data_IF_834572009198
#
_entry.id   IF_834572009198
#
_cell.length_a   1.000
_cell.length_b   1.000
_cell.length_c   1.000
_cell.angle_alpha   90.00
_cell.angle_beta   90.00
_cell.angle_gamma   90.00
#
_symmetry.space_group_name_H-M   'P 1'
#
loop_
_entity.id
_entity.type
_entity.pdbx_description
1 polymer ?
#
# COMPACT_ATOMS: atom_id res chain seq x y z
N UNK A 1 -2.02 9.32 -13.96
CA UNK A 1 -1.35 8.28 -13.55
C UNK A 1 -0.37 7.32 -15.49
N UNK A 2 0.59 6.90 -15.30
CA UNK A 2 0.91 6.37 -17.22
C UNK A 2 0.84 4.87 -16.83
N UNK A 3 1.05 4.33 -18.25
CA UNK A 3 0.72 2.73 -17.98
C UNK A 3 2.06 2.21 -17.29
N UNK A 4 3.52 3.08 -17.44
CA UNK A 4 4.92 2.75 -16.78
C UNK A 4 5.09 2.46 -15.49
N UNK A 5 3.57 3.61 -14.73
CA UNK A 5 3.68 3.79 -13.78
C UNK A 5 2.68 2.64 -12.78
N UNK A 6 1.94 1.56 -13.45
CA UNK A 6 0.69 0.38 -13.10
C UNK A 6 1.99 -0.74 -13.51
N UNK A 7 2.57 -0.52 -14.55
CA UNK A 7 3.52 -1.77 -14.59
C UNK A 7 4.83 -1.81 -13.55
N UNK A 8 5.51 -0.63 -12.75
CA UNK A 8 6.40 -0.48 -11.72
C UNK A 8 5.67 -1.22 -10.49
N UNK A 9 4.20 -0.64 -10.04
CA UNK A 9 4.16 -1.01 -9.53
C UNK A 9 3.62 -2.66 -9.13
N UNK A 10 3.33 -2.96 -10.51
CA UNK A 10 2.43 -4.73 -10.65
C UNK A 10 3.95 -5.44 -10.38
N UNK A 11 5.22 -4.96 -10.96
CA UNK A 11 6.37 -5.88 -10.82
C UNK A 11 6.96 -6.34 -9.13
N UNK A 12 6.89 -4.46 -8.90
CA UNK A 12 7.09 -4.12 -7.54
C UNK A 12 6.81 -4.93 -6.46
N UNK A 13 5.38 -5.02 -6.32
CA UNK A 13 4.46 -5.54 -5.53
C UNK A 13 5.06 -7.09 -5.55
N UNK A 14 4.35 -7.72 -6.77
CA UNK A 14 4.66 -8.88 -7.10
C UNK A 14 5.68 -9.67 -6.16
N UNK A 15 6.87 -8.51 -6.56
CA UNK A 15 8.34 -9.04 -6.30
C UNK A 15 8.65 -9.09 -4.56
N UNK A 16 7.67 -7.60 -4.11
CA UNK A 16 8.18 -7.71 -2.68
C UNK A 16 7.61 -8.16 -1.71
N UNK A 17 6.33 -8.52 -2.22
CA UNK A 17 5.09 -9.65 -2.04
C UNK A 17 5.68 -11.50 -1.59
N UNK A 18 6.56 -11.75 -2.54
CA UNK A 18 6.96 -12.90 -2.87
C UNK A 18 5.68 -13.88 -3.39
N UNK A 19 4.82 -13.65 -3.92
CA UNK A 19 3.48 -14.24 -4.70
C UNK A 19 3.98 -15.26 -5.36
N UNK A 20 2.97 -16.26 -5.22
CA UNK A 20 2.99 -17.63 -6.07
C UNK A 20 2.32 -17.86 -6.98
N UNK A 21 2.48 -18.59 -7.41
CA UNK A 21 1.78 -19.13 -8.90
C UNK A 21 0.04 -19.20 -8.37
N UNK A 22 -0.66 -19.96 -6.97
CA UNK A 22 -1.51 -20.08 -7.14
C UNK A 22 -2.55 -18.64 -6.28
N UNK A 23 -2.23 -18.00 -5.93
CA UNK A 23 -2.81 -16.86 -5.49
C UNK A 23 -4.45 -15.84 -6.20
N UNK A 24 -4.83 -16.00 -5.03
CA UNK A 24 -6.61 -15.32 -5.71
C UNK A 24 -7.06 -14.32 -5.32
N UNK A 25 -7.03 -13.11 -5.60
CA UNK A 25 -7.27 -12.04 -5.19
C UNK A 25 -8.75 -11.58 -4.93
N UNK A 26 -8.69 -10.64 -3.86
CA UNK A 26 -10.06 -10.10 -3.58
C UNK A 26 -10.25 -8.72 -4.79
N UNK A 27 -11.24 -8.12 -4.85
CA UNK A 27 -11.54 -6.83 -5.38
C UNK A 27 -12.82 -6.73 -4.56
N UNK A 28 -11.98 -5.95 -3.37
CA UNK A 28 -13.12 -4.96 -2.23
C UNK A 28 -13.40 -3.44 -2.78
N UNK A 29 -11.91 -2.88 -2.92
CA UNK A 29 -12.27 -1.14 -3.09
C UNK A 29 -13.21 -0.61 -3.88
N UNK A 30 -13.56 0.26 -3.88
CA UNK A 30 -14.76 1.05 -4.68
C UNK A 30 -13.55 1.44 -5.49
N UNK A 31 -14.35 0.92 -7.08
CA UNK A 31 -13.49 1.51 -8.37
C UNK A 31 -12.68 2.65 -8.70
N UNK A 32 -13.31 3.86 -7.88
CA UNK A 32 -12.91 5.17 -7.46
C UNK A 32 -11.92 5.69 -7.03
N UNK A 33 -11.52 4.84 -5.67
CA UNK A 33 -10.13 5.03 -5.16
C UNK A 33 -9.20 4.51 -5.99
N UNK A 34 -8.48 4.34 -5.38
CA UNK A 34 -6.80 4.23 -6.29
C UNK A 34 -6.46 2.75 -5.89
N UNK A 35 -6.64 2.43 -4.67
CA UNK A 35 -6.47 1.10 -3.94
C UNK A 35 -7.12 -0.35 -4.88
N UNK A 36 -8.52 0.21 -5.73
CA UNK A 36 -8.96 -1.02 -6.52
C UNK A 36 -7.70 -0.93 -7.44
N UNK A 37 -7.15 -0.56 -7.80
CA UNK A 37 -5.82 -0.31 -8.99
C UNK A 37 -4.91 -1.63 -8.60
N UNK A 38 -4.59 -1.86 -7.03
CA UNK A 38 -3.37 -2.46 -6.68
C UNK A 38 -4.68 -4.18 -6.71
N UNK A 39 -5.67 -3.87 -6.85
CA UNK A 39 -6.07 -5.26 -6.95
C UNK A 39 -6.65 -6.09 -8.34
N UNK A 40 -6.66 -4.79 -9.33
CA UNK A 40 -7.04 -4.88 -10.87
C UNK A 40 -5.74 -5.75 -11.51
N UNK A 41 -4.98 -4.42 -11.25
CA UNK A 41 -3.52 -4.69 -11.95
C UNK A 41 -2.45 -5.55 -11.79
N UNK A 42 -2.76 -5.71 -10.36
CA UNK A 42 -1.25 -6.90 -9.28
C UNK A 42 -2.33 -8.27 -10.12
N UNK A 43 -3.68 -8.29 -9.37
CA UNK A 43 -4.37 -9.57 -10.56
C UNK A 43 -4.02 -10.19 -11.59
N UNK A 44 -4.67 -9.45 -12.60
CA UNK A 44 -4.80 -9.45 -13.66
C UNK A 44 -3.39 -9.55 -14.67
N UNK A 45 -2.69 -8.51 -14.38
CA UNK A 45 -1.32 -8.99 -15.55
C UNK A 45 -0.69 -10.03 -14.99
N UNK A 46 -0.80 -10.57 -13.70
CA UNK A 46 0.09 -11.80 -13.58
C UNK A 46 -0.66 -12.87 -13.56
N UNK A 47 -1.90 -12.97 -14.09
CA UNK A 47 -2.78 -13.74 -14.80
C UNK A 47 -3.67 -14.53 -13.22
N UNK A 48 -3.27 -13.94 -12.25
CA UNK A 48 -4.29 -14.40 -10.83
C UNK A 48 -6.02 -14.50 -11.43
N UNK A 49 -6.47 -15.25 -10.79
CA UNK A 49 -7.94 -14.69 -10.27
C UNK A 49 -7.83 -13.90 -9.77
N UNK A 50 -9.36 -13.09 -9.95
CA UNK A 50 -9.98 -11.63 -9.20
C UNK A 50 -11.18 -12.24 -8.69
N UNK A 51 -11.38 -12.36 -7.67
CA UNK A 51 -13.14 -12.38 -6.86
C UNK A 51 -13.73 -10.82 -6.87
N UNK A 52 -14.85 -10.76 -7.38
CA UNK A 52 -14.98 -9.00 -7.11
C UNK A 52 -16.26 -9.10 -6.04
N UNK A 53 -16.10 -8.66 -5.02
CA UNK A 53 -17.20 -8.18 -4.10
C UNK A 53 -17.92 -7.34 -4.10
N UNK A 54 -19.08 -7.98 -3.99
CA UNK A 54 -20.75 -7.46 -4.62
C UNK A 54 -20.65 -6.50 -3.72
N UNK A 55 -21.68 -4.82 -3.84
CA UNK A 55 -21.94 -4.07 -2.60
C UNK A 55 -22.93 -4.68 -1.51
N UNK A 56 -23.36 -5.57 -1.74
CA UNK A 56 -23.75 -6.35 -0.33
C UNK A 56 -22.86 -6.70 0.56
N UNK A 57 -21.78 -7.83 -0.26
CA UNK A 57 -20.72 -8.19 0.54
C UNK A 57 -20.14 -7.08 1.22
N UNK A 58 -19.93 -6.42 0.34
CA UNK A 58 -18.92 -5.14 1.19
C UNK A 58 -19.75 -4.42 2.37
N UNK A 59 -21.20 -4.84 2.43
CA UNK A 59 -21.35 -3.89 3.87
C UNK A 59 -21.98 -5.06 5.09
N UNK A 60 -21.52 -6.43 4.64
CA UNK A 60 -22.09 -7.28 5.46
C UNK A 60 -21.16 -8.11 5.67
N UNK A 61 -20.07 -8.07 6.63
CA UNK A 61 -18.52 -8.65 7.27
C UNK A 61 -19.19 -10.73 6.87
N UNK A 62 -20.82 -10.84 7.07
CA UNK A 62 -20.99 -12.37 7.55
C UNK A 62 -20.56 -13.18 5.60
N UNK A 63 -21.31 -12.11 5.18
CA UNK A 63 -21.74 -12.71 3.44
C UNK A 63 -19.77 -12.17 2.91
N UNK A 64 -19.00 -11.54 3.44
CA UNK A 64 -18.14 -10.70 3.21
C UNK A 64 -16.79 -12.48 3.25
N UNK A 65 -16.88 -12.70 4.98
CA UNK A 65 -16.27 -13.63 5.30
C UNK A 65 -16.84 -15.34 4.48
N UNK A 66 -17.78 -15.49 4.28
CA UNK A 66 -18.52 -16.61 3.41
C UNK A 66 -17.75 -16.68 2.08
N UNK A 67 -17.63 -15.23 1.22
CA UNK A 67 -17.37 -15.24 -0.17
C UNK A 67 -15.56 -15.46 0.01
N UNK A 68 -14.75 -15.13 1.18
CA UNK A 68 -13.76 -15.21 1.23
C UNK A 68 -13.08 -16.65 1.40
N UNK A 69 -14.10 -17.86 2.39
CA UNK A 69 -14.20 -19.14 2.23
C UNK A 69 -14.41 -19.69 1.37
N UNK A 70 -15.68 -19.53 0.71
CA UNK A 70 -15.40 -20.26 -0.72
C UNK A 70 -15.11 -20.32 -2.32
N UNK A 71 -14.23 -19.01 -2.32
CA UNK A 71 -13.69 -18.53 -3.67
C UNK A 71 -12.26 -18.63 -3.32
N UNK A 72 -11.83 -19.40 -1.57
CA UNK A 72 -10.33 -19.68 -1.22
C UNK A 72 -9.30 -18.41 -1.49
N UNK A 73 -9.80 -17.37 -1.50
CA UNK A 73 -9.32 -15.51 -1.39
C UNK A 73 -8.04 -15.64 -0.25
N UNK A 74 -6.98 -15.92 -1.30
CA UNK A 74 -4.97 -15.66 -1.09
C UNK A 74 -4.93 -14.30 -0.66
N UNK A 75 -5.03 -13.33 -0.73
CA UNK A 75 -5.08 -11.89 -1.03
C UNK A 75 -5.72 -11.14 -1.06
N UNK A 76 -5.94 -10.12 0.22
CA UNK A 76 -7.15 -9.03 0.32
C UNK A 76 -6.37 -7.98 0.86
N UNK A 77 -7.19 -6.44 0.34
CA UNK A 77 -6.57 -5.27 0.53
C UNK A 77 -8.16 -4.65 0.90
N UNK A 78 -8.14 -5.23 2.54
CA UNK A 78 -9.46 -4.39 2.88
C UNK A 78 -9.53 -3.31 4.00
N UNK A 79 -10.03 -2.30 4.31
CA UNK A 79 -9.72 -1.23 5.32
C UNK A 79 -9.63 -2.02 6.92
N UNK A 80 -8.48 -1.70 7.33
CA UNK A 80 -8.88 -1.83 8.73
C UNK A 80 -9.71 -2.22 9.75
N UNK A 81 -10.81 -0.95 9.75
CA UNK A 81 -12.04 -1.03 10.48
C UNK A 81 -12.75 -2.27 10.11
N UNK A 82 -12.39 -2.53 8.54
CA UNK A 82 -13.68 -3.94 8.64
C UNK A 82 -12.84 -5.15 8.84
N UNK A 83 -11.97 -5.20 8.83
CA UNK A 83 -10.94 -6.50 9.65
C UNK A 83 -11.29 -6.31 11.17
N UNK A 84 -11.12 -5.29 11.73
CA UNK A 84 -11.62 -5.14 13.62
C UNK A 84 -13.02 -5.72 13.94
N UNK A 85 -13.76 -6.05 12.79
CA UNK A 85 -15.42 -6.33 13.25
C UNK A 85 -15.98 -8.07 12.05
N UNK A 86 -14.76 -8.09 11.67
CA UNK A 86 -14.56 -9.98 10.76
C UNK A 86 -14.37 -10.70 12.15
N UNK A 87 -14.57 -12.00 12.57
CA UNK A 87 -14.67 -13.24 13.41
C UNK A 87 -13.74 -14.63 12.51
N UNK A 88 -14.71 -14.72 11.77
CA UNK A 88 -14.53 -16.11 11.28
C UNK A 88 -13.88 -16.38 10.08
N UNK A 89 -12.89 -15.87 9.62
CA UNK A 89 -11.54 -15.25 8.35
C UNK A 89 -10.53 -16.02 8.34
N UNK A 90 -10.10 -16.17 7.47
CA UNK A 90 -8.16 -16.43 7.37
C UNK A 90 -8.17 -15.99 5.88
N UNK A 91 -7.09 -15.31 5.28
CA UNK A 91 -6.59 -14.87 4.43
C UNK A 91 -4.83 -14.84 4.50
N UNK A 92 -4.52 -15.71 3.66
CA UNK A 92 -2.79 -15.77 4.05
C UNK A 92 -1.85 -14.08 3.77
N UNK A 93 -2.53 -13.57 3.07
CA UNK A 93 -1.98 -12.34 2.92
C UNK A 93 -2.88 -11.31 2.93
N UNK A 94 -2.91 -10.37 4.42
CA UNK A 94 -3.63 -9.43 3.93
C UNK A 94 -3.12 -8.54 4.59
N UNK A 95 -3.46 -7.17 3.61
CA UNK A 95 -3.13 -6.27 3.29
C UNK A 95 -3.84 -5.10 4.19
N UNK A 96 -3.29 -3.59 4.44
CA UNK A 96 -4.14 -2.58 4.99
C UNK A 96 -3.45 -1.06 4.43
N UNK A 97 -3.90 -0.04 3.92
CA UNK A 97 -3.36 0.92 3.44
C UNK A 97 -5.04 2.22 4.29
N UNK A 98 -4.19 3.23 3.98
CA UNK A 98 -5.04 4.82 3.93
C UNK A 98 -5.32 4.88 5.51
N UNK A 99 -5.12 4.15 6.53
CA UNK A 99 -4.76 3.94 8.09
C UNK A 99 -3.90 3.77 8.74
N UNK A 100 -3.58 4.17 10.40
CA UNK A 100 -2.75 4.28 11.15
C UNK A 100 -3.13 2.73 11.34
N UNK A 101 -2.37 2.00 11.12
CA UNK A 101 -1.96 0.74 12.23
C UNK A 101 -1.24 0.60 13.05
N UNK A 102 -1.70 -0.33 13.91
CA UNK A 102 -1.51 -0.26 15.67
C UNK A 102 -0.88 -1.77 15.90
N UNK A 103 0.04 -1.84 17.40
CA UNK A 103 0.27 -3.27 17.83
C UNK A 103 -0.73 -3.94 18.13
N UNK A 104 -1.65 -3.69 18.32
CA UNK A 104 -2.79 -4.26 18.66
C UNK A 104 -3.37 -4.95 17.59
N UNK A 105 -3.50 -4.05 16.52
CA UNK A 105 -4.39 -4.52 15.48
C UNK A 105 -3.26 -5.64 14.79
N UNK A 106 -2.07 -5.54 14.57
CA UNK A 106 -1.10 -6.46 14.32
C UNK A 106 -1.12 -7.76 15.11
N UNK A 107 -1.65 -7.61 16.09
CA UNK A 107 -1.41 -8.74 17.50
C UNK A 107 -3.00 -9.62 16.92
N UNK A 108 -3.58 -8.93 16.68
CA UNK A 108 -5.44 -9.05 16.66
C UNK A 108 -5.87 -10.07 15.14
N UNK A 109 -4.63 -9.60 14.01
CA UNK A 109 -4.88 -9.70 12.47
C UNK A 109 -4.20 -10.98 12.19
N UNK A 110 -2.84 -11.13 12.71
CA UNK A 110 -1.92 -12.43 13.00
C UNK A 110 -2.39 -13.56 13.15
N UNK A 111 -3.69 -13.66 14.03
CA UNK A 111 -4.32 -14.79 13.95
C UNK A 111 -5.15 -15.19 12.75
N UNK A 112 -5.17 -14.44 12.00
CA UNK A 112 -6.34 -14.44 10.69
C UNK A 112 -5.59 -14.28 9.60
N UNK A 113 -3.90 -14.66 9.50
CA UNK A 113 -3.12 -14.76 8.23
C UNK A 113 -1.65 -14.59 8.21
N UNK A 114 -0.88 -15.59 7.41
CA UNK A 114 0.13 -15.38 7.58
C UNK A 114 1.26 -14.49 7.41
N UNK A 115 1.25 -13.47 6.44
CA UNK A 115 1.42 -12.08 6.36
C UNK A 115 0.61 -11.40 6.47
N UNK A 116 1.32 -10.25 6.95
CA UNK A 116 0.20 -8.88 7.13
C UNK A 116 0.79 -7.61 6.93
N UNK A 117 0.69 -7.19 6.05
CA UNK A 117 1.17 -5.65 4.98
C UNK A 117 0.29 -4.21 5.43
N UNK A 118 1.56 -3.57 5.71
CA UNK A 118 0.52 -1.96 5.91
C UNK A 118 1.78 -1.26 5.00
N UNK A 119 0.63 -1.19 3.81
CA UNK A 119 0.77 -0.41 3.00
C UNK A 119 0.41 0.92 2.77
N UNK A 120 1.67 2.13 2.41
CA UNK A 120 1.62 3.37 2.54
C UNK A 120 1.73 4.27 1.26
N UNK A 121 1.26 4.79 0.47
CA UNK A 121 1.41 5.43 -0.68
C UNK A 121 0.42 6.53 -0.76
N UNK A 122 0.93 7.96 -1.39
CA UNK A 122 -0.31 8.53 -1.97
C UNK A 122 -0.76 8.00 -3.61
N UNK A 123 -1.86 8.66 -4.49
CA UNK A 123 -2.82 8.20 -6.00
C UNK A 123 -1.67 9.34 -6.46
N UNK A 124 -0.82 10.10 -6.15
CA UNK A 124 0.44 10.51 -6.94
C UNK A 124 1.48 9.55 -7.47
N UNK A 125 1.70 8.93 -6.21
CA UNK A 125 2.59 7.91 -6.64
C UNK A 125 2.17 6.46 -7.10
N UNK A 126 1.26 6.76 -7.64
CA UNK A 126 0.56 5.17 -7.79
C UNK A 126 -0.03 4.29 -6.90
N UNK A 127 -0.58 4.23 -5.92
CA UNK A 127 -0.99 3.45 -4.74
C UNK A 127 0.08 3.25 -3.44
N UNK A 128 0.72 2.98 -3.71
CA UNK A 128 2.00 2.72 -2.71
C UNK A 128 3.79 2.50 -3.13
N UNK A 129 4.22 3.18 -2.38
CA UNK A 129 5.08 4.22 -2.07
C UNK A 129 6.15 3.14 -1.71
N UNK A 130 5.76 2.22 -0.34
CA UNK A 130 6.24 1.50 0.96
C UNK A 130 5.39 0.40 1.58
N UNK A 131 6.16 -0.38 1.87
CA UNK A 131 5.18 -0.97 3.13
C UNK A 131 5.92 -1.77 4.04
N UNK A 132 5.41 -1.73 4.92
CA UNK A 132 6.20 -2.99 6.23
C UNK A 132 5.42 -4.20 6.45
N UNK A 133 5.97 -5.62 6.32
CA UNK A 133 5.42 -6.94 6.15
C UNK A 133 5.68 -7.29 7.49
N UNK A 134 4.63 -8.09 8.08
CA UNK A 134 4.76 -8.81 9.15
C UNK A 134 4.53 -9.87 8.82
N UNK A 135 5.53 -11.23 9.14
CA UNK A 135 5.35 -12.96 9.03
C UNK A 135 5.15 -12.99 10.16
N UNK A 136 4.15 -14.10 10.12
CA UNK A 136 3.26 -14.91 11.55
C UNK A 136 5.01 -15.60 12.38
N UNK A 137 4.55 -15.05 13.35
CA UNK A 137 6.10 -15.43 14.17
C UNK A 137 7.25 -14.58 14.58
N UNK A 138 7.13 -13.33 13.61
CA UNK A 138 7.90 -11.68 13.69
C UNK A 138 7.54 -11.25 15.35
N UNK A 139 8.42 -10.34 15.77
CA UNK A 139 8.46 -9.73 16.48
C UNK A 139 7.88 -8.59 15.77
N UNK A 140 6.60 -7.94 16.68
CA UNK A 140 5.49 -6.97 16.53
C UNK A 140 6.40 -5.47 17.19
N UNK A 141 6.48 -4.27 16.37
CA UNK A 141 7.28 -3.29 17.03
C UNK A 141 6.13 -2.16 17.61
N UNK A 142 6.86 -1.70 18.59
CA UNK A 142 5.86 -0.57 19.85
C UNK A 142 5.10 0.61 19.06
N UNK A 143 5.84 0.65 17.33
CA UNK A 143 5.42 1.40 15.96
C UNK A 143 5.25 0.33 15.19
N UNK A 144 4.12 0.98 14.43
CA UNK A 144 4.19 0.03 13.10
C UNK A 144 4.41 1.15 12.12
N UNK A 145 5.63 1.00 11.42
CA UNK A 145 6.35 1.62 10.49
C UNK A 145 5.23 1.91 9.17
N UNK A 146 5.31 2.63 8.54
CA UNK A 146 5.00 2.45 6.98
C UNK A 146 6.00 1.72 5.90
N UNK A 147 7.02 1.48 7.05
CA UNK A 147 8.40 0.39 5.76
C UNK A 147 9.05 0.83 5.02
N UNK A 148 9.70 -0.25 4.14
CA UNK A 148 10.34 0.46 3.21
C UNK A 148 10.00 0.71 1.76
N UNK A 149 10.64 1.30 1.02
CA UNK A 149 10.32 1.68 -0.34
C UNK A 149 9.95 0.43 -1.47
N UNK A 150 8.84 0.59 -2.18
CA UNK A 150 8.64 -0.21 -3.64
C UNK A 150 10.22 -0.40 -4.40
N UNK A 151 10.55 -1.14 -5.27
CA UNK A 151 11.46 -1.08 -6.13
C UNK A 151 11.09 0.39 -7.03
N UNK A 152 12.24 1.22 -7.57
CA UNK A 152 11.84 2.16 -8.45
C UNK A 152 11.12 3.42 -7.78
N UNK A 153 11.36 3.34 -6.26
CA UNK A 153 10.55 4.53 -5.47
C UNK A 153 11.83 5.27 -4.26
N UNK A 154 11.53 5.84 -4.40
CA UNK A 154 12.56 6.53 -3.48
C UNK A 154 12.28 7.54 -2.84
N UNK A 155 12.33 7.61 -1.27
CA UNK A 155 11.82 8.55 -0.48
C UNK A 155 12.71 9.05 0.42
N UNK A 156 12.31 9.90 0.42
CA UNK A 156 13.28 11.45 1.26
C UNK A 156 12.41 11.70 2.33
N UNK A 157 13.42 12.35 3.98
CA UNK A 157 12.59 12.92 4.87
C UNK A 157 13.40 14.43 4.85
N UNK A 158 12.48 15.19 4.36
CA UNK A 158 13.33 16.80 3.98
C UNK A 158 12.57 18.05 4.78
N UNK A 159 13.23 18.83 5.58
CA UNK A 159 12.70 19.96 6.46
C UNK A 159 13.85 21.41 5.72
N UNK A 160 13.39 22.17 5.94
CA UNK A 160 14.00 23.36 5.06
C UNK A 160 14.81 23.36 3.86
N UNK A 161 14.44 22.23 2.15
CA UNK A 161 14.76 21.86 1.52
C UNK A 161 15.89 20.87 1.56
N UNK A 162 16.58 20.40 2.89
CA UNK A 162 17.36 19.53 3.17
C UNK A 162 16.96 17.98 3.46
N UNK A 163 17.84 17.33 3.44
CA UNK A 163 17.55 16.23 4.18
C UNK A 163 17.61 15.84 5.69
N UNK A 164 16.88 15.16 6.27
CA UNK A 164 17.23 14.84 7.80
C UNK A 164 17.85 13.32 8.29
N UNK A 165 18.42 13.71 8.79
CA UNK A 165 18.88 12.80 9.15
C UNK A 165 18.31 11.65 10.30
N UNK A 166 18.72 10.65 10.70
CA UNK A 166 17.85 9.47 11.26
C UNK A 166 17.24 9.95 12.22
N UNK A 167 16.00 9.85 12.89
CA UNK A 167 15.30 9.85 13.55
C UNK A 167 15.03 11.20 13.67
N UNK A 168 14.91 12.24 12.95
CA UNK A 168 14.94 13.46 12.72
C UNK A 168 13.43 13.91 11.67
N UNK A 169 12.34 14.57 12.35
CA UNK A 169 10.99 14.51 11.46
C UNK A 169 11.09 15.68 10.66
N UNK A 170 10.55 15.19 9.43
CA UNK A 170 10.39 16.17 8.25
C UNK A 170 9.06 15.84 7.34
N UNK A 171 9.22 16.11 6.60
CA UNK A 171 8.06 16.24 4.99
C UNK A 171 8.35 14.63 4.12
N UNK A 172 7.88 14.03 4.49
CA UNK A 172 8.07 12.76 3.52
C UNK A 172 8.11 12.88 2.41
N UNK A 173 9.01 13.35 1.12
CA UNK A 173 9.03 13.45 -0.37
C UNK A 173 9.18 12.21 -0.96
N UNK A 174 8.79 11.52 -2.48
CA UNK A 174 8.73 10.24 -3.00
C UNK A 174 9.57 10.83 -4.69
N UNK A 175 10.07 10.01 -4.87
CA UNK A 175 10.78 10.22 -6.20
C UNK A 175 10.43 8.94 -6.79
N UNK A 176 10.96 8.79 -8.04
CA UNK A 176 10.88 8.06 -8.70
C UNK A 176 9.84 7.01 -10.06
N UNK A 177 10.26 5.49 -10.95
CA UNK A 177 8.95 5.72 -11.80
C UNK A 177 7.51 5.49 -11.37
N UNK A 178 7.55 5.44 -9.97
CA UNK A 178 5.94 5.23 -9.61
C UNK A 178 5.14 6.71 -10.03
N UNK A 179 5.63 7.67 -9.85
CA UNK A 179 5.33 9.29 -9.59
C UNK A 179 4.51 9.83 -11.03
N UNK A 180 3.14 9.85 -11.00
CA UNK A 180 2.30 10.60 -12.31
C UNK A 180 3.08 11.77 -12.35
N UNK A 181 2.20 12.04 -12.92
CA UNK A 181 3.29 13.72 -13.92
C UNK A 181 2.27 15.00 -13.32
N UNK A 182 1.66 14.61 -12.67
CA UNK A 182 0.82 16.27 -11.91
C UNK A 182 -1.04 15.85 -11.62
N UNK A 183 -1.49 16.80 -11.49
CA UNK A 183 -3.02 16.59 -11.47
C UNK A 183 -3.60 17.46 -13.06
N UNK A 184 -4.51 16.61 -13.28
CA UNK A 184 -5.35 17.21 -14.82
C UNK A 184 -5.67 18.47 -14.13
N UNK A 185 -5.66 19.46 -15.31
CA UNK A 185 -5.89 20.89 -15.22
C UNK A 185 -5.68 21.77 -14.16
N UNK A 186 -4.53 21.16 -13.34
CA UNK A 186 -3.78 22.03 -12.30
C UNK A 186 -3.05 22.39 -12.20
N UNK A 187 -2.63 22.66 -13.54
CA UNK A 187 -0.78 22.82 -13.54
C UNK A 187 0.15 24.38 -12.25
N UNK A 188 -0.81 24.97 -11.63
CA UNK A 188 -0.33 25.92 -10.69
C UNK A 188 0.40 24.93 -9.30
N UNK A 189 -1.07 23.89 -8.88
CA UNK A 189 -0.73 22.88 -7.73
C UNK A 189 0.64 21.95 -8.06
N UNK A 190 0.48 21.19 -9.48
CA UNK A 190 1.16 20.44 -10.02
C UNK A 190 2.86 21.06 -9.66
N UNK A 191 2.83 22.50 -10.30
CA UNK A 191 4.65 23.24 -9.88
C UNK A 191 4.43 23.19 -8.05
N UNK A 192 3.91 22.99 -7.37
CA UNK A 192 3.56 23.37 -5.98
C UNK A 192 4.22 22.08 -5.61
N UNK A 193 3.12 21.08 -5.54
CA UNK A 193 3.32 19.55 -5.41
C UNK A 193 5.20 18.96 -6.37
N UNK A 194 4.91 18.63 -7.45
CA UNK A 194 5.95 18.34 -7.82
C UNK A 194 7.05 19.15 -8.44
N UNK A 195 8.13 19.22 -7.56
CA UNK A 195 9.32 19.69 -7.31
C UNK A 195 10.22 19.10 -8.71
N UNK A 196 11.38 20.03 -8.90
CA UNK A 196 12.93 19.24 -9.52
C UNK A 196 13.17 18.10 -8.43
N UNK A 197 13.84 17.33 -8.57
CA UNK A 197 14.33 16.47 -7.61
C UNK A 197 15.45 17.12 -7.54
N UNK A 198 16.02 17.12 -6.13
CA UNK A 198 17.45 17.84 -6.24
C UNK A 198 18.45 16.92 -5.72
N UNK A 199 18.06 15.51 -5.98
CA UNK A 199 19.08 14.23 -5.46
C UNK A 199 19.13 12.94 -6.69
N UNK A 200 18.69 13.56 -7.99
CA UNK A 200 18.31 12.43 -8.62
C UNK A 200 17.59 13.16 -9.48
N UNK A 201 17.56 12.51 -10.79
CA UNK A 201 16.73 12.68 -11.94
C UNK A 201 15.44 12.97 -11.73
N UNK A 202 14.65 13.74 -12.49
CA UNK A 202 13.01 13.82 -12.55
C UNK A 202 12.50 14.13 -11.43
N UNK A 203 11.18 14.05 -11.42
CA UNK A 203 10.17 15.27 -10.42
C UNK A 203 10.15 14.37 -8.87
N UNK A 204 10.49 15.30 -7.80
CA UNK A 204 9.98 14.73 -6.47
C UNK A 204 8.52 15.50 -5.97
N UNK A 205 7.86 14.66 -5.62
CA UNK A 205 6.67 14.55 -4.82
C UNK A 205 6.98 15.08 -3.70
N UNK A 206 5.85 16.15 -3.15
CA UNK A 206 6.00 16.39 -1.80
C UNK A 206 4.36 15.79 -1.02
N UNK A 207 4.80 15.03 -0.22
CA UNK A 207 3.30 14.25 0.40
C UNK A 207 2.45 15.80 1.36
N UNK A 208 3.07 16.19 1.73
CA UNK A 208 2.70 17.10 3.06
C UNK A 208 2.49 16.36 4.53
N UNK A 209 2.92 14.32 4.53
CA UNK A 209 3.14 13.59 5.35
C UNK A 209 4.01 14.04 6.01
N UNK A 210 4.15 14.03 7.90
CA UNK A 210 5.35 14.09 8.51
C UNK A 210 6.17 12.68 8.95
N UNK A 211 7.15 12.45 8.57
CA UNK A 211 7.73 10.97 8.82
C UNK A 211 8.95 11.49 9.39
N UNK A 212 9.73 9.89 9.42
CA UNK A 212 10.88 10.06 9.95
C UNK A 212 11.61 8.69 9.81
N UNK A 213 13.00 8.71 9.32
CA UNK A 213 13.92 7.64 8.96
C UNK A 213 13.89 6.92 10.27
N UNK A 214 13.94 5.63 10.60
CA UNK A 214 14.15 4.34 11.48
C UNK A 214 15.78 4.10 11.32
N UNK A 215 16.55 3.91 12.58
CA UNK A 215 18.03 3.46 12.00
C UNK A 215 18.26 2.59 11.31
N UNK A 216 16.94 1.76 11.27
CA UNK A 216 16.41 -0.10 10.69
C UNK A 216 16.33 0.46 9.02
N UNK A 217 15.77 1.73 8.68
CA UNK A 217 15.11 2.06 7.32
C UNK A 217 13.66 2.44 7.04
#
# INVERSE_FOLDING_TARGET
MKQRNILNLVCAWTKRLNLSDDEVYLQYANYVFDASATDFYCSLLNGYPLVIATSVERTNTDLLEKLISQENITIASIPLQVYNVMHHFYIPKVITGGATSTPAFVQHISKHCDMYVNAYGPSENTVIASCWIYKKGDAIPSTIPIGKPLANVDIFIMSGGKLCGVGIPGELCIAGESLTSGYLNRPELSTEKFIENPFGPGQLYRSGDLARLMPDG
#
